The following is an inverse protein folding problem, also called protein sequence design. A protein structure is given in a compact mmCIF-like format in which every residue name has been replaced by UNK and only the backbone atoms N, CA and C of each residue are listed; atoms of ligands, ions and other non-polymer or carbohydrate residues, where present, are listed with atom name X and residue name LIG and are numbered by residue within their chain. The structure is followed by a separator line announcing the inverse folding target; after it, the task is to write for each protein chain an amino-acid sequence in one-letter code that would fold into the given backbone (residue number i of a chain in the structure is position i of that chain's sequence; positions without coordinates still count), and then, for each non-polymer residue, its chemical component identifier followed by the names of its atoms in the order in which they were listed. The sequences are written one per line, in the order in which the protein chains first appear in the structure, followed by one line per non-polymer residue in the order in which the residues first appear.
data_IF_392604805526
#
_entry.id   IF_392604805526
#
_cell.length_a   1.000
_cell.length_b   1.000
_cell.length_c   1.000
_cell.angle_alpha   90.00
_cell.angle_beta   90.00
_cell.angle_gamma   90.00
#
_symmetry.space_group_name_H-M   'P 1'
#
loop_
_entity.id
_entity.type
_entity.pdbx_description
1 polymer ?
#
# COMPACT_ATOMS: atom_id res chain seq x y z
N UNK A 1 0.41 0.17 7.37
CA UNK A 1 -0.73 -0.22 6.12
C UNK A 1 1.04 -0.73 4.98
N UNK A 2 0.49 -1.94 4.56
CA UNK A 2 1.60 -2.69 3.78
C UNK A 2 1.46 -2.91 2.44
N UNK A 3 2.12 -2.54 1.27
CA UNK A 3 1.89 -2.42 -0.39
C UNK A 3 2.99 -3.68 -0.80
N UNK A 4 2.14 -4.32 -1.21
CA UNK A 4 2.85 -6.08 -1.71
C UNK A 4 2.74 -5.88 -3.72
N UNK A 5 3.87 -5.19 -3.77
CA UNK A 5 3.92 -5.51 -5.71
C UNK A 5 4.06 -6.90 -5.88
N UNK A 6 3.57 -7.65 -6.91
CA UNK A 6 3.83 -9.05 -7.21
C UNK A 6 5.65 -9.32 -7.07
N UNK A 7 6.34 -8.76 -7.72
CA UNK A 7 7.50 -9.42 -7.85
C UNK A 7 8.65 -8.44 -6.91
N UNK A 8 8.53 -6.98 -6.58
CA UNK A 8 8.63 -6.26 -5.44
C UNK A 8 8.73 -6.61 -4.09
N UNK A 9 10.01 -5.77 -3.40
CA UNK A 9 10.15 -6.39 -2.28
C UNK A 9 8.63 -5.20 -1.51
N UNK A 10 7.78 -6.20 -0.39
CA UNK A 10 6.83 -5.28 0.50
C UNK A 10 7.48 -4.17 1.15
N UNK A 11 6.52 -2.75 0.72
CA UNK A 11 6.62 -1.77 1.40
C UNK A 11 5.97 -1.47 2.74
N UNK A 12 6.10 -1.09 3.90
CA UNK A 12 5.51 -1.06 5.18
C UNK A 12 5.60 0.02 4.97
N UNK A 13 4.52 0.94 5.22
CA UNK A 13 3.95 2.30 5.29
C UNK A 13 4.19 3.24 6.54
N UNK A 14 3.66 1.88 7.74
CA UNK A 14 3.87 2.10 9.25
C UNK A 14 4.20 1.25 9.75
N UNK A 15 4.70 1.16 10.64
CA UNK A 15 5.46 0.22 12.29
C UNK A 15 4.86 0.66 13.10
N UNK A 16 4.09 0.15 14.14
CA UNK A 16 3.62 0.06 15.35
C UNK A 16 4.68 -0.54 16.23
N UNK A 17 5.39 -0.80 17.05
CA UNK A 17 5.80 -1.51 18.21
C UNK A 17 5.67 -1.56 19.10
N UNK A 18 4.82 -2.09 19.85
CA UNK A 18 4.55 -2.10 21.67
C UNK A 18 5.61 -2.94 22.68
N UNK A 19 6.52 -2.35 22.99
CA UNK A 19 7.12 -3.44 24.26
C UNK A 19 6.64 -3.21 25.78
N UNK A 20 7.42 -4.21 25.86
CA UNK A 20 6.63 -4.97 27.85
C UNK A 20 8.11 -5.16 28.35
N UNK A 21 9.01 -4.03 28.75
CA UNK A 21 9.75 -4.18 29.66
C UNK A 21 10.65 -3.31 30.58
N UNK A 22 11.43 -3.33 31.31
CA UNK A 22 11.90 -2.00 32.15
C UNK A 22 12.21 -0.80 31.24
N UNK A 23 12.09 0.51 31.38
CA UNK A 23 12.74 1.73 30.77
C UNK A 23 13.42 1.89 30.42
N UNK A 24 14.64 1.31 31.39
CA UNK A 24 16.58 1.51 31.04
C UNK A 24 16.65 0.35 30.23
N UNK A 25 16.17 -0.23 29.71
CA UNK A 25 16.11 -1.68 28.56
C UNK A 25 15.55 -0.96 27.35
N UNK A 26 15.01 -0.18 27.00
CA UNK A 26 14.25 0.43 26.25
C UNK A 26 15.27 1.06 24.95
N UNK A 27 15.77 0.74 24.25
CA UNK A 27 16.23 1.41 22.93
C UNK A 27 15.58 1.50 22.07
N UNK A 28 14.06 2.21 21.48
CA UNK A 28 12.95 2.18 21.02
C UNK A 28 13.37 2.12 19.24
N UNK A 29 14.62 3.14 19.26
CA UNK A 29 14.63 2.95 17.39
C UNK A 29 15.40 1.97 17.22
N UNK A 30 16.53 1.09 18.36
CA UNK A 30 16.77 -0.04 17.87
C UNK A 30 15.53 -1.07 17.69
N UNK A 31 15.07 -1.03 18.81
CA UNK A 31 13.80 -2.43 18.29
C UNK A 31 13.06 -1.88 17.01
N UNK A 32 12.63 -1.16 16.90
CA UNK A 32 11.84 -0.85 15.91
C UNK A 32 12.73 -1.18 14.50
N UNK A 33 14.35 -0.97 14.22
CA UNK A 33 15.06 -1.57 13.12
C UNK A 33 15.26 -3.22 13.13
N UNK A 34 15.28 -3.33 14.47
CA UNK A 34 15.25 -4.51 14.21
C UNK A 34 13.94 -5.54 13.85
N UNK A 35 13.07 -4.94 14.36
CA UNK A 35 11.58 -5.47 14.05
C UNK A 35 11.18 -5.39 12.08
N UNK A 36 11.70 -4.50 12.05
CA UNK A 36 11.78 -4.06 10.66
C UNK A 36 12.82 -5.24 9.50
N UNK A 37 13.52 -5.63 9.96
CA UNK A 37 14.63 -6.51 9.62
C UNK A 37 14.31 -7.91 9.59
N UNK A 38 13.16 -7.93 10.75
CA UNK A 38 12.36 -9.17 11.17
C UNK A 38 11.75 -9.55 9.80
N UNK A 39 11.20 -7.95 9.97
CA UNK A 39 9.82 -8.20 9.01
C UNK A 39 9.92 -8.45 7.55
N UNK A 40 11.45 -8.17 7.10
CA UNK A 40 12.22 -7.71 5.73
C UNK A 40 12.30 -9.17 5.14
N UNK A 41 12.71 -10.14 6.40
CA UNK A 41 13.19 -11.64 6.04
C UNK A 41 12.40 -12.39 5.66
N UNK A 42 10.93 -12.10 5.94
CA UNK A 42 10.01 -12.66 5.65
C UNK A 42 9.53 -12.97 4.83
N UNK A 43 9.08 -13.59 3.38
CA UNK A 43 8.37 -13.46 2.35
C UNK A 43 6.61 -13.31 2.79
N UNK A 44 6.44 -12.06 2.57
CA UNK A 44 4.66 -11.59 2.78
C UNK A 44 3.98 -12.11 1.35
N UNK A 45 4.51 -12.29 0.20
CA UNK A 45 3.61 -12.60 -1.22
C UNK A 45 2.23 -13.63 -0.60
N UNK A 46 1.39 -13.44 -1.05
CA UNK A 46 0.53 -14.32 -1.10
C UNK A 46 0.60 -15.54 -2.23
N UNK A 47 0.41 -16.74 -1.96
CA UNK A 47 0.50 -17.81 -3.13
C UNK A 47 -0.53 -17.18 -4.34
N UNK A 48 0.04 -17.18 -5.21
CA UNK A 48 -1.85 -16.90 -6.09
C UNK A 48 -1.63 -15.57 -6.74
N UNK A 49 -0.47 -14.62 -6.19
CA UNK A 49 -0.58 -13.24 -6.33
C UNK A 49 0.09 -12.87 -7.59
N UNK A 50 -0.70 -12.08 -8.46
CA UNK A 50 -0.27 -12.35 -10.14
C UNK A 50 1.09 -11.01 -10.18
N UNK A 51 2.33 -11.38 -11.52
CA UNK A 51 3.28 -10.68 -11.28
C UNK A 51 2.52 -9.58 -11.80
N UNK A 52 3.23 -8.31 -10.81
CA UNK A 52 2.62 -6.79 -11.27
C UNK A 52 1.14 -6.37 -10.50
N UNK A 53 0.59 -7.30 -9.66
CA UNK A 53 -0.47 -6.83 -8.88
C UNK A 53 0.03 -5.67 -7.62
N UNK A 54 -0.83 -5.05 -7.36
CA UNK A 54 -0.49 -4.30 -5.99
C UNK A 54 -1.82 -4.66 -5.15
N UNK A 55 -1.37 -5.30 -4.38
CA UNK A 55 -2.31 -5.30 -2.97
C UNK A 55 -1.69 -4.38 -1.63
N UNK A 56 -2.98 -3.21 -1.41
CA UNK A 56 -2.38 -2.93 -0.26
C UNK A 56 -2.98 -3.35 1.23
N UNK A 57 -2.72 -3.33 2.23
CA UNK A 57 -3.06 -4.15 3.11
C UNK A 57 -3.29 -2.51 4.60
N UNK A 58 -4.35 -2.32 4.64
CA UNK A 58 -4.40 -1.35 5.94
C UNK A 58 -4.30 -1.72 7.28
N UNK A 59 -3.91 -2.76 7.71
CA UNK A 59 -3.19 -3.37 9.06
C UNK A 59 -2.93 -5.04 8.86
N UNK A 60 -1.75 -5.21 9.45
CA UNK A 60 -1.36 -6.41 10.03
C UNK A 60 -1.26 -6.55 11.40
N UNK A 61 -1.37 -7.77 12.10
CA UNK A 61 -1.42 -7.90 13.52
C UNK A 61 -0.23 -8.82 13.58
N UNK A 62 0.28 -8.73 14.87
CA UNK A 62 0.94 -9.67 15.09
C UNK A 62 0.84 -10.32 16.04
N UNK A 63 1.58 -11.72 16.25
CA UNK A 63 0.46 -12.31 16.99
C UNK A 63 0.62 -12.16 18.25
N UNK A 64 1.85 -13.50 18.96
CA UNK A 64 2.52 -13.44 20.02
C UNK A 64 3.50 -12.08 20.61
N UNK A 65 4.14 -11.82 21.97
CA UNK A 65 4.93 -11.05 22.23
C UNK A 65 5.98 -11.93 21.69
N UNK A 66 7.17 -10.84 20.76
CA UNK A 66 8.38 -11.54 20.30
C UNK A 66 9.20 -10.96 21.19
N UNK A 67 10.34 -12.14 21.54
CA UNK A 67 10.88 -11.82 22.83
C UNK A 67 12.17 -10.99 22.37
N UNK A 68 12.41 -9.88 23.25
CA UNK A 68 13.61 -8.71 22.59
C UNK A 68 14.69 -9.38 22.09
N UNK A 69 15.49 -10.62 22.27
CA UNK A 69 16.58 -11.33 21.77
C UNK A 69 16.45 -11.98 20.60
N UNK A 70 14.90 -12.07 19.99
CA UNK A 70 14.86 -12.89 19.00
C UNK A 70 15.90 -12.42 17.85
N UNK A 71 16.92 -13.04 17.21
CA UNK A 71 17.02 -12.70 15.88
C UNK A 71 16.62 -13.44 14.49
N UNK A 72 15.84 -14.28 15.29
CA UNK A 72 14.85 -14.61 13.90
C UNK A 72 13.41 -14.59 14.25
N UNK A 73 12.35 -14.69 13.47
CA UNK A 73 11.07 -14.57 13.45
C UNK A 73 10.50 -16.28 13.69
N UNK A 74 10.02 -16.59 15.13
CA UNK A 74 9.29 -17.52 14.82
C UNK A 74 8.44 -18.37 14.05
N UNK A 75 8.58 -19.82 13.71
CA UNK A 75 7.81 -19.96 12.74
C UNK A 75 6.42 -20.35 12.83
N UNK A 76 5.88 -20.21 13.91
CA UNK A 76 4.03 -19.59 13.89
C UNK A 76 4.00 -18.34 13.70
N UNK A 77 5.15 -17.23 13.96
CA UNK A 77 4.68 -15.77 13.30
C UNK A 77 4.55 -15.79 12.15
N UNK A 78 5.72 -16.61 11.50
CA UNK A 78 5.73 -16.76 9.88
C UNK A 78 4.77 -17.33 8.87
N UNK A 79 4.09 -18.35 9.95
CA UNK A 79 3.20 -19.17 9.30
C UNK A 79 1.21 -18.43 9.77
N UNK A 80 1.47 -17.75 10.56
CA UNK A 80 0.05 -16.61 10.73
C UNK A 80 0.41 -15.79 10.12
N UNK A 81 1.35 -14.46 9.73
CA UNK A 81 1.88 -13.55 8.92
C UNK A 81 1.18 -13.98 7.73
N UNK A 82 1.51 -15.16 7.05
CA UNK A 82 1.09 -15.47 5.65
C UNK A 82 -0.42 -16.27 5.41
N UNK A 83 -0.98 -16.75 6.95
CA UNK A 83 -2.01 -17.05 6.85
C UNK A 83 -2.92 -15.35 6.62
N UNK A 84 -2.48 -14.77 7.08
CA UNK A 84 -3.29 -13.50 7.25
C UNK A 84 -3.27 -13.06 6.09
N UNK A 85 -2.09 -12.93 5.19
CA UNK A 85 -2.03 -12.58 3.96
C UNK A 85 -2.83 -12.83 3.17
N UNK A 86 -3.04 -14.51 3.29
CA UNK A 86 -3.93 -15.12 2.07
C UNK A 86 -5.08 -14.52 2.32
N UNK A 87 -5.99 -14.40 3.62
CA UNK A 87 -6.72 -14.26 3.83
C UNK A 87 -7.14 -13.04 3.38
N UNK A 88 -6.46 -12.10 3.59
CA UNK A 88 -6.49 -10.30 3.00
C UNK A 88 -6.51 -10.58 1.38
N UNK A 89 -5.45 -11.03 0.73
CA UNK A 89 -6.02 -11.36 -0.59
C UNK A 89 -7.00 -11.95 -1.33
N UNK A 90 -7.56 -12.60 -0.46
CA UNK A 90 -8.44 -13.46 -1.38
C UNK A 90 -9.67 -12.43 -0.96
N UNK A 91 -9.67 -11.44 0.40
CA UNK A 91 -10.84 -10.90 0.40
C UNK A 91 -10.83 -9.73 0.37
N UNK A 92 -9.58 -9.15 -0.73
CA UNK A 92 -9.56 -7.93 -0.99
C UNK A 92 -10.55 -7.07 -1.90
N UNK A 93 -10.71 -6.24 -1.33
CA UNK A 93 -12.28 -5.18 -1.95
C UNK A 93 -11.28 -5.10 -4.01
N UNK A 94 -11.96 -4.29 -4.92
CA UNK A 94 -11.44 -3.92 -6.17
C UNK A 94 -11.66 -2.87 -6.47
N UNK A 95 -11.43 -1.69 -5.65
CA UNK A 95 -11.76 -0.17 -6.37
C UNK A 95 -12.08 0.00 -7.81
N UNK A 96 -11.29 -0.71 -8.64
CA UNK A 96 -11.55 -0.57 -10.01
C UNK A 96 -12.74 -1.27 -10.20
N UNK A 97 -13.38 -1.99 -10.33
CA UNK A 97 -14.44 -2.51 -10.07
C UNK A 97 -16.12 -2.52 -9.51
N UNK A 98 -15.85 -1.51 -8.39
CA UNK A 98 -16.56 -0.45 -7.44
C UNK A 98 -16.43 0.27 -6.46
N UNK A 99 -17.33 1.00 -5.61
CA UNK A 99 -16.78 2.09 -4.17
C UNK A 99 -16.23 0.55 -3.30
N UNK A 100 -15.40 0.96 -2.62
CA UNK A 100 -14.77 0.06 -1.36
C UNK A 100 -15.62 0.80 -0.08
N UNK A 101 -15.93 -0.18 0.61
CA UNK A 101 -16.32 -0.42 1.91
C UNK A 101 -15.29 -0.01 2.83
N UNK A 102 -16.01 1.34 3.94
CA UNK A 102 -15.10 2.10 4.67
C UNK A 102 -14.44 0.64 5.81
N UNK A 103 -14.84 -0.34 5.94
CA UNK A 103 -13.96 -1.22 6.77
C UNK A 103 -13.21 -2.01 5.79
N UNK A 104 -13.43 -1.90 4.58
CA UNK A 104 -12.06 -2.70 3.87
C UNK A 104 -10.75 -2.90 4.53
N UNK A 105 -10.20 -3.51 4.74
CA UNK A 105 -8.76 -4.64 5.19
C UNK A 105 -7.98 -4.47 4.33
N UNK A 106 -8.48 -4.86 2.82
CA UNK A 106 -6.99 -4.48 2.21
C UNK A 106 -7.96 -4.23 0.39
N UNK A 107 -7.37 -3.73 0.03
CA UNK A 107 -7.75 -3.37 -1.88
C UNK A 107 -6.59 -4.25 -2.51
N UNK A 108 -7.12 -4.38 -3.85
CA UNK A 108 -6.60 -4.94 -4.99
C UNK A 108 -6.53 -4.48 -6.01
N UNK A 109 -5.50 -3.97 -7.09
CA UNK A 109 -5.55 -4.07 -8.43
C UNK A 109 -4.39 -5.07 -9.51
N UNK A 110 -5.23 -5.60 -10.30
CA UNK A 110 -4.50 -5.86 -11.20
C UNK A 110 -2.66 -5.64 -11.59
N UNK A 111 -2.57 -4.72 -11.83
CA UNK A 111 -1.28 -4.03 -12.41
C UNK A 111 -1.24 -2.65 -11.35
N UNK A 112 -0.04 -1.81 -11.89
CA UNK A 112 0.02 -0.34 -11.12
C UNK A 112 -0.71 1.01 -12.07
N UNK A 113 -1.16 0.11 -13.35
CA UNK A 113 -1.72 1.30 -14.31
C UNK A 113 -3.24 1.12 -13.65
N UNK A 114 -3.84 0.12 -13.68
CA UNK A 114 -5.36 0.17 -12.71
C UNK A 114 -4.81 1.12 -11.79
N UNK A 115 -4.07 0.24 -10.82
CA UNK A 115 -4.01 1.52 -9.45
C UNK A 115 -4.06 3.14 -9.58
N UNK A 116 -3.22 3.15 -11.01
CA UNK A 116 -2.75 5.04 -11.40
C UNK A 116 -4.18 5.29 -11.67
N UNK A 117 -5.04 4.67 -12.65
CA UNK A 117 -6.04 4.76 -13.15
C UNK A 117 -7.04 4.92 -12.12
N UNK A 118 -7.37 4.72 -10.73
CA UNK A 118 -8.17 4.49 -10.01
C UNK A 118 -7.96 5.85 -9.21
N UNK A 119 -6.86 5.69 -8.89
CA UNK A 119 -6.16 6.96 -7.96
C UNK A 119 -6.31 8.33 -8.90
N UNK A 120 -6.12 8.43 -10.25
CA UNK A 120 -6.25 9.34 -11.13
C UNK A 120 -7.74 9.80 -10.83
N UNK A 121 -8.91 9.01 -10.74
CA UNK A 121 -10.29 9.16 -10.97
C UNK A 121 -10.64 9.57 -9.58
N UNK A 122 -9.96 8.84 -8.43
CA UNK A 122 -10.21 9.44 -7.03
C UNK A 122 -9.76 10.63 -6.75
N UNK A 123 -8.53 11.32 -7.37
CA UNK A 123 -8.06 12.60 -7.09
C UNK A 123 -9.25 13.53 -8.49
N UNK A 124 -9.89 13.56 -9.35
CA UNK A 124 -10.62 13.87 -9.96
C UNK A 124 -11.88 14.40 -9.57
N UNK A 125 -12.28 13.02 -8.92
CA UNK A 125 -13.51 13.33 -7.69
C UNK A 125 -13.04 14.10 -6.63
N UNK A 126 -12.06 14.39 -6.02
CA UNK A 126 -12.14 15.02 -4.53
C UNK A 126 -11.58 14.10 -3.56
N UNK A 127 -11.65 12.25 -3.63
CA UNK A 127 -12.05 11.23 -2.72
C UNK A 127 -10.62 10.68 -2.10
N UNK A 128 -9.64 11.32 -2.97
CA UNK A 128 -8.58 10.51 -2.91
C UNK A 128 -8.12 10.81 -1.77
N UNK A 129 -7.63 11.94 -0.93
CA UNK A 129 -6.89 12.19 0.12
C UNK A 129 -7.93 11.36 1.48
N UNK A 130 -9.55 10.96 1.64
CA UNK A 130 -9.91 10.59 2.59
C UNK A 130 -10.28 8.96 2.43
N UNK A 131 -10.06 8.39 1.41
CA UNK A 131 -9.48 6.72 0.95
C UNK A 131 -8.29 6.37 1.70
N UNK A 132 -8.22 5.65 2.97
CA UNK A 132 -7.11 4.95 3.55
C UNK A 132 -6.22 4.32 2.90
N UNK A 133 -6.21 3.77 1.31
CA UNK A 133 -5.44 3.21 0.53
C UNK A 133 -4.35 4.22 -0.26
N UNK A 134 -4.69 5.15 -0.62
CA UNK A 134 -3.91 6.43 -0.94
C UNK A 134 -3.23 6.68 0.18
N UNK A 135 -3.80 7.09 1.56
CA UNK A 135 -2.72 7.95 2.18
C UNK A 135 -1.39 7.66 2.17
N UNK A 136 -0.65 6.42 2.02
CA UNK A 136 0.61 6.24 1.62
C UNK A 136 1.30 7.06 0.88
N UNK A 137 0.80 6.64 -0.76
CA UNK A 137 1.08 7.42 -1.54
C UNK A 137 1.12 8.81 -1.76
N UNK A 138 -0.01 9.23 -1.38
CA UNK A 138 -0.44 10.75 -1.28
C UNK A 138 0.38 11.31 0.10
N UNK A 139 1.28 10.77 0.59
CA UNK A 139 1.63 11.44 1.99
C UNK A 139 2.78 12.69 1.62
N UNK A 140 3.46 12.78 0.90
CA UNK A 140 4.57 13.61 0.34
C UNK A 140 3.74 14.35 -1.05
N UNK A 141 2.71 14.50 -1.50
CA UNK A 141 1.96 14.93 -2.68
C UNK A 141 1.36 16.26 -2.21
N UNK A 142 1.22 17.29 -3.37
CA UNK A 142 0.51 18.06 -3.26
C UNK A 142 -0.95 18.22 -2.83
N UNK A 143 -1.83 18.68 -1.98
CA UNK A 143 -2.87 18.71 -1.83
C UNK A 143 -3.96 18.97 -2.71
N UNK A 144 -3.71 20.04 -3.72
CA UNK A 144 -4.45 20.07 -4.90
C UNK A 144 -4.31 19.11 -6.18
N UNK A 145 -5.73 18.85 -7.05
CA UNK A 145 -5.63 17.90 -7.79
C UNK A 145 -4.56 17.65 -8.78
N UNK A 146 -4.41 19.48 -9.72
CA UNK A 146 -3.15 19.00 -10.98
C UNK A 146 -2.02 18.98 -10.20
N UNK A 147 -1.62 19.65 -9.51
CA UNK A 147 -0.11 19.45 -8.73
C UNK A 147 0.00 17.93 -8.48
N UNK A 148 -0.81 17.66 -7.44
CA UNK A 148 -0.90 15.95 -7.56
C UNK A 148 -0.82 14.57 -8.68
N UNK A 149 -1.66 15.04 -9.72
CA UNK A 149 -1.13 14.60 -11.24
C UNK A 149 -0.09 14.81 -11.70
N UNK A 150 0.40 15.84 -11.91
CA UNK A 150 1.77 16.26 -12.46
C UNK A 150 2.96 15.01 -11.73
N UNK A 151 2.91 15.21 -9.97
CA UNK A 151 3.23 14.59 -9.11
C UNK A 151 3.44 12.88 -9.45
N UNK A 152 2.10 12.70 -9.31
CA UNK A 152 2.33 11.04 -9.26
C UNK A 152 2.41 10.58 -11.25
N UNK A 153 1.88 11.67 -12.11
CA UNK A 153 2.32 10.67 -13.42
C UNK A 153 3.65 11.03 -13.61
N UNK A 154 4.60 11.65 -13.26
CA UNK A 154 5.89 12.04 -13.72
C UNK A 154 6.76 11.00 -13.13
N UNK A 155 6.35 10.57 -11.50
CA UNK A 155 6.86 9.32 -11.09
C UNK A 155 6.58 8.30 -11.54
N UNK A 156 5.51 8.21 -12.68
CA UNK A 156 5.04 6.53 -13.04
C UNK A 156 4.97 6.44 -14.38
N UNK A 157 5.59 7.61 -15.17
CA UNK A 157 5.87 7.82 -16.28
C UNK A 157 5.20 6.18 -17.24
N UNK A 158 6.19 5.25 -17.31
CA UNK A 158 5.33 4.37 -18.19
C UNK A 158 3.97 3.65 -17.89
N UNK A 159 3.92 3.70 -16.75
CA UNK A 159 1.80 3.28 -16.55
C UNK A 159 0.68 4.37 -17.30
N UNK A 160 1.09 5.81 -17.36
CA UNK A 160 0.21 6.77 -17.54
C UNK A 160 -0.42 6.21 -18.72
N UNK A 161 0.20 6.42 -20.04
CA UNK A 161 -0.73 5.76 -21.09
C UNK A 161 -1.32 4.84 -21.22
N UNK A 162 -1.63 3.25 -20.30
CA UNK A 162 -2.28 2.17 -19.53
C UNK A 162 -3.02 2.77 -18.82
N UNK A 163 -3.15 3.80 -17.58
CA UNK A 163 -3.83 3.94 -16.75
C UNK A 163 -5.03 4.91 -17.56
N UNK A 164 -4.32 5.77 -18.29
CA UNK A 164 -5.46 6.61 -19.29
C UNK A 164 -6.28 5.82 -20.18
N UNK A 165 -6.10 4.78 -20.74
CA UNK A 165 -6.44 3.95 -21.44
C UNK A 165 -7.85 3.00 -20.52
N UNK A 166 -7.65 3.16 -19.36
CA UNK A 166 -8.34 2.56 -18.17
C UNK A 166 -9.90 3.42 -17.81
N UNK A 167 -9.29 4.59 -18.26
CA UNK A 167 -10.57 5.42 -17.82
C UNK A 167 -11.78 5.93 -18.88
N UNK A 168 -12.55 6.54 -18.33
CA UNK A 168 -13.34 7.02 -19.66
C UNK A 168 -13.10 8.10 -20.24
N UNK A 169 -13.37 8.17 -21.47
CA UNK A 169 -13.02 9.78 -22.13
C UNK A 169 -13.17 10.99 -21.31
N UNK A 170 -13.89 11.17 -21.01
CA UNK A 170 -14.21 12.39 -20.07
C UNK A 170 -13.33 12.37 -18.87
N UNK A 171 -13.24 11.23 -17.94
CA UNK A 171 -12.36 11.35 -16.78
C UNK A 171 -10.21 11.64 -17.66
N UNK A 172 -10.21 11.09 -18.44
CA UNK A 172 -9.17 11.19 -19.19
C UNK A 172 -8.62 12.66 -19.86
N UNK A 173 -9.68 12.88 -20.26
CA UNK A 173 -9.66 14.43 -20.79
C UNK A 173 -9.32 15.07 -19.75
N UNK A 174 -10.36 15.38 -18.70
CA UNK A 174 -9.88 16.06 -17.40
C UNK A 174 -9.24 15.91 -16.80
N UNK A 175 -8.38 14.73 -16.64
CA UNK A 175 -7.07 14.39 -15.86
C UNK A 175 -6.10 15.16 -16.90
N UNK A 176 -5.86 14.96 -18.25
CA UNK A 176 -4.70 15.59 -18.88
C UNK A 176 -5.13 17.19 -19.18
N UNK A 177 -6.06 17.71 -18.99
CA UNK A 177 -6.18 18.92 -18.62
C UNK A 177 -5.60 19.65 -17.44
N UNK A 178 -6.16 19.05 -16.34
CA UNK A 178 -5.64 19.31 -15.45
C UNK A 178 -3.67 18.99 -14.91
N UNK A 179 -3.43 17.95 -15.68
CA UNK A 179 -1.64 18.15 -15.72
C UNK A 179 -1.43 19.04 -16.81
N UNK A 180 -2.03 19.19 -17.69
CA UNK A 180 -1.13 19.99 -18.51
C UNK A 180 -1.24 22.10 -17.92
N UNK A 181 -2.38 21.86 -17.25
CA UNK A 181 -1.97 23.15 -16.52
C UNK A 181 -1.05 23.14 -15.09
N UNK A 182 -0.82 22.41 -14.54
CA UNK A 182 0.37 21.73 -13.39
C UNK A 182 2.00 22.02 -14.09
N UNK A 183 2.00 21.91 -15.52
CA UNK A 183 3.59 21.90 -15.90
C UNK A 183 3.94 23.33 -15.98
#
# INVERSE_FOLDING_TARGET
MLTIRGQAQPTIGHLSVRYRGTAAEMNAPALRLRVQRLLGSVDLHPAGLPTGAVLIVRRLHGLAPLPAQSQILPSDWTAHLRAQMRTLYTTAARPALGPVATNATSVLFTDGAEMLACLTRDLLAGLAWQRWYWQHILRDVPKAPGPALAALWSARATQVPAALASLEKTEARHAFALFSLSL
#
